data_IF_791838313154
#
_entry.id   IF_791838313154
#
_cell.length_a   1.000
_cell.length_b   1.000
_cell.length_c   1.000
_cell.angle_alpha   90.00
_cell.angle_beta   90.00
_cell.angle_gamma   90.00
#
_symmetry.space_group_name_H-M   'P 1'
#
loop_
_entity.id
_entity.type
_entity.pdbx_description
1 polymer ?
#
# COMPACT_ATOMS: atom_id res chain seq x y z
N UNK A 1 -21.34 -20.76 30.29
CA UNK A 1 -19.53 -20.82 30.37
C UNK A 1 -19.49 -19.05 30.62
N UNK A 2 -19.24 -18.78 31.59
CA UNK A 2 -18.94 -17.19 32.21
C UNK A 2 -18.33 -16.65 31.44
N UNK A 3 -18.59 -15.13 30.70
CA UNK A 3 -17.62 -14.48 30.25
C UNK A 3 -16.76 -13.58 31.07
N UNK A 4 -15.58 -13.88 31.18
CA UNK A 4 -14.45 -13.32 31.46
C UNK A 4 -14.68 -11.66 31.60
N UNK A 5 -15.27 -10.67 32.34
CA UNK A 5 -15.26 -9.25 32.07
C UNK A 5 -13.86 -8.84 32.52
N UNK A 6 -13.21 -8.50 31.45
CA UNK A 6 -11.83 -7.69 31.42
C UNK A 6 -11.83 -6.19 32.55
N UNK A 7 -11.13 -6.62 33.55
CA UNK A 7 -10.98 -5.56 34.77
C UNK A 7 -10.39 -4.14 33.86
N UNK A 8 -10.45 -3.51 34.73
CA UNK A 8 -10.57 -1.78 34.43
C UNK A 8 -8.94 -1.39 34.11
N UNK A 9 -7.88 -2.24 34.96
CA UNK A 9 -6.59 -2.45 34.57
C UNK A 9 -6.08 -2.94 33.21
N UNK A 10 -6.77 -3.88 32.67
CA UNK A 10 -6.54 -4.66 31.35
C UNK A 10 -7.05 -3.89 30.51
N UNK A 11 -8.08 -3.16 30.52
CA UNK A 11 -8.52 -1.92 29.45
C UNK A 11 -7.40 -1.13 29.25
N UNK A 12 -7.32 -0.58 30.70
CA UNK A 12 -5.77 0.95 30.16
C UNK A 12 -4.74 0.50 29.77
N UNK A 13 -4.58 -1.01 29.91
CA UNK A 13 -3.42 -1.85 29.03
C UNK A 13 -3.10 -1.56 27.80
N UNK A 14 -3.99 -2.20 27.08
CA UNK A 14 -4.36 -2.80 26.28
C UNK A 14 -5.03 -1.48 25.16
N UNK A 15 -5.75 -0.11 25.79
CA UNK A 15 -5.33 0.88 24.98
C UNK A 15 -4.29 1.77 25.54
N UNK A 16 -3.35 1.72 26.00
CA UNK A 16 -1.92 1.78 26.12
C UNK A 16 -0.84 1.12 24.50
N UNK A 17 -0.96 0.27 24.60
CA UNK A 17 -0.34 -0.57 23.90
C UNK A 17 -1.25 -0.22 22.14
N UNK A 18 -2.29 -0.04 22.50
CA UNK A 18 -3.37 0.42 20.89
C UNK A 18 -2.85 1.45 20.53
N UNK A 19 -2.31 2.62 21.65
CA UNK A 19 -1.72 4.10 21.86
C UNK A 19 -0.78 4.29 21.18
N UNK A 20 0.61 2.92 21.47
CA UNK A 20 1.54 2.98 21.23
C UNK A 20 1.91 2.33 19.59
N UNK A 21 0.87 1.53 19.43
CA UNK A 21 1.23 1.17 17.81
C UNK A 21 0.39 1.68 17.11
N UNK A 22 -0.65 3.25 16.91
CA UNK A 22 -0.82 3.86 16.63
C UNK A 22 0.09 5.04 16.07
N UNK A 23 0.61 5.63 17.31
CA UNK A 23 1.60 6.28 17.10
C UNK A 23 2.86 5.41 16.21
N UNK A 24 3.22 4.45 16.37
CA UNK A 24 4.67 3.84 15.52
C UNK A 24 3.83 3.87 14.08
N UNK A 25 2.63 3.16 13.69
CA UNK A 25 2.07 3.15 12.50
C UNK A 25 2.09 4.89 11.83
N UNK A 26 1.60 5.87 12.58
CA UNK A 26 1.77 7.26 12.17
C UNK A 26 3.16 7.55 11.61
N UNK A 27 4.14 6.83 12.42
CA UNK A 27 6.17 7.02 12.22
C UNK A 27 6.39 6.76 10.66
N UNK A 28 5.48 5.27 10.83
CA UNK A 28 6.08 4.52 9.81
C UNK A 28 5.78 5.14 8.54
N UNK A 29 4.04 5.58 8.18
CA UNK A 29 3.90 6.28 6.92
C UNK A 29 4.66 7.49 6.94
N UNK A 30 4.97 8.15 7.65
CA UNK A 30 5.66 8.96 7.67
C UNK A 30 6.52 8.74 6.81
N UNK A 31 7.56 8.03 7.23
CA UNK A 31 8.75 7.37 6.83
C UNK A 31 8.16 6.55 5.10
N UNK A 32 7.66 6.48 4.59
CA UNK A 32 7.37 6.24 3.66
C UNK A 32 6.78 7.22 2.98
N UNK A 33 6.32 8.37 3.18
CA UNK A 33 5.98 9.23 2.56
C UNK A 33 7.35 9.93 2.09
N UNK A 34 8.47 9.86 2.95
CA UNK A 34 8.90 10.63 2.58
C UNK A 34 10.28 10.42 1.46
N UNK A 35 10.21 9.04 1.39
CA UNK A 35 10.46 8.21 -0.01
C UNK A 35 9.45 8.69 -1.17
N UNK A 36 8.81 9.11 -1.33
CA UNK A 36 7.75 9.69 -2.36
C UNK A 36 7.96 11.16 -2.65
N UNK A 37 7.42 10.97 -4.19
CA UNK A 37 7.81 12.58 -4.64
C UNK A 37 7.16 13.40 -3.91
N UNK A 38 7.84 14.82 -4.21
CA UNK A 38 7.35 15.73 -3.16
C UNK A 38 5.77 15.88 -2.81
N UNK A 39 5.44 16.24 -4.04
CA UNK A 39 3.76 16.69 -4.00
C UNK A 39 3.04 15.63 -3.42
N UNK A 40 3.45 14.15 -3.38
CA UNK A 40 2.75 12.63 -2.60
C UNK A 40 2.98 13.07 -1.23
N UNK A 41 4.12 13.05 -0.95
CA UNK A 41 4.65 13.75 0.30
C UNK A 41 3.69 14.50 1.50
N UNK A 42 3.10 15.76 0.97
CA UNK A 42 1.98 16.48 1.84
C UNK A 42 0.69 16.37 1.96
N UNK A 43 0.33 15.55 0.45
CA UNK A 43 -0.74 15.20 0.71
C UNK A 43 -0.96 13.56 1.91
N UNK A 44 -0.04 13.02 1.74
CA UNK A 44 -0.11 11.58 2.48
C UNK A 44 0.10 12.29 3.86
N UNK A 45 0.70 13.14 4.25
CA UNK A 45 1.26 13.85 5.51
C UNK A 45 -0.19 14.36 6.00
N UNK A 46 -1.40 15.08 5.24
CA UNK A 46 -2.23 14.95 5.42
C UNK A 46 -3.60 14.19 5.78
N UNK A 47 -3.07 13.14 4.82
CA UNK A 47 -4.09 11.78 5.46
C UNK A 47 -3.64 11.07 6.60
N UNK A 48 -2.49 10.71 7.13
CA UNK A 48 -1.81 10.51 8.51
C UNK A 48 -1.97 11.06 9.50
N UNK A 49 -2.18 12.17 9.37
CA UNK A 49 -2.68 13.56 10.83
C UNK A 49 -4.32 13.31 11.30
N UNK A 50 -5.08 12.66 10.27
CA UNK A 50 -6.71 11.95 10.50
C UNK A 50 -6.85 10.80 10.69
N UNK A 51 -5.86 9.72 10.08
CA UNK A 51 -6.09 8.38 10.49
C UNK A 51 -5.78 7.73 11.96
N UNK A 52 -4.99 8.49 13.06
CA UNK A 52 -5.11 7.76 14.49
C UNK A 52 -6.28 8.22 15.20
N UNK A 53 -7.34 8.93 14.36
CA UNK A 53 -8.68 8.58 15.27
C UNK A 53 -9.43 7.86 15.03
N UNK A 54 -8.99 7.56 13.35
CA UNK A 54 -10.01 5.74 13.07
C UNK A 54 -9.59 4.99 13.41
N UNK A 55 -8.57 4.70 13.85
CA UNK A 55 -7.87 3.27 14.30
C UNK A 55 -8.86 3.23 15.65
N UNK A 56 -9.12 4.15 16.70
CA UNK A 56 -9.91 4.32 17.62
C UNK A 56 -11.08 4.17 17.97
N UNK A 57 -11.96 4.32 16.73
CA UNK A 57 -13.51 3.61 16.66
C UNK A 57 -13.34 2.05 16.11
N UNK A 58 -12.93 1.96 15.27
CA UNK A 58 -12.38 0.40 15.26
C UNK A 58 -12.43 -0.68 15.76
N UNK A 59 -12.11 -0.48 17.50
CA UNK A 59 -11.76 -1.37 18.07
C UNK A 59 -12.94 -1.06 19.23
N UNK A 60 -14.15 -0.67 19.05
CA UNK A 60 -15.10 0.01 19.77
C UNK A 60 -16.30 -0.94 19.05
N UNK A 61 -16.76 -1.79 18.03
CA UNK A 61 -17.69 -2.53 18.14
C UNK A 61 -17.65 -4.41 18.09
N UNK A 62 -18.65 -4.61 18.59
CA UNK A 62 -19.09 -5.91 18.50
C UNK A 62 -20.40 -6.79 17.64
N UNK A 63 -19.59 -7.85 18.05
CA UNK A 63 -20.12 -8.89 17.28
C UNK A 63 -20.48 -9.02 15.91
N UNK A 64 -19.76 -10.36 15.08
CA UNK A 64 -19.36 -10.45 13.94
C UNK A 64 -17.91 -10.68 13.62
N UNK A 65 -17.01 -11.92 13.66
CA UNK A 65 -15.66 -11.85 13.28
C UNK A 65 -15.51 -12.35 11.60
N UNK A 66 -15.32 -11.35 11.16
CA UNK A 66 -14.92 -11.72 9.79
C UNK A 66 -13.74 -11.61 9.39
N UNK A 67 -13.00 -12.51 8.54
CA UNK A 67 -11.74 -12.90 8.10
C UNK A 67 -11.21 -12.12 6.78
N UNK A 68 -11.01 -11.03 6.24
CA UNK A 68 -10.09 -11.01 5.44
C UNK A 68 -9.17 -11.60 5.67
N UNK A 69 -8.36 -12.35 4.17
CA UNK A 69 -7.48 -12.61 3.80
C UNK A 69 -6.74 -12.28 2.48
N UNK A 70 -5.72 -11.74 2.70
CA UNK A 70 -4.90 -11.25 1.57
C UNK A 70 -3.84 -12.38 1.07
N UNK A 71 -4.31 -12.94 -0.07
CA UNK A 71 -3.44 -14.31 -0.54
C UNK A 71 -2.04 -13.53 -0.79
N UNK A 72 -0.78 -14.65 -0.89
CA UNK A 72 0.57 -14.45 -0.88
C UNK A 72 0.55 -13.87 -2.33
N UNK A 73 1.53 -13.01 -2.72
CA UNK A 73 2.07 -12.91 -3.87
C UNK A 73 3.04 -13.11 -4.73
N UNK A 74 3.77 -13.81 -5.10
CA UNK A 74 4.92 -14.03 -5.58
C UNK A 74 5.18 -12.96 -6.83
N UNK A 75 6.53 -12.80 -7.05
CA UNK A 75 5.88 -11.28 -8.11
C UNK A 75 7.96 -11.96 -8.34
N UNK A 76 8.51 -11.03 -9.38
CA UNK A 76 9.50 -10.41 -9.77
C UNK A 76 10.42 -8.92 -9.78
N UNK A 77 10.81 -8.29 -9.39
CA UNK A 77 11.41 -7.09 -9.49
C UNK A 77 12.61 -6.90 -10.16
N UNK A 78 12.10 -5.72 -11.35
CA UNK A 78 13.69 -5.36 -11.93
C UNK A 78 14.04 -4.33 -10.94
N UNK A 79 15.32 -4.81 -10.17
CA UNK A 79 15.92 -3.67 -9.32
C UNK A 79 16.71 -2.43 -10.16
N UNK A 80 16.68 -1.32 -9.89
CA UNK A 80 17.77 -0.71 -10.29
C UNK A 80 19.01 -0.17 -9.53
N UNK A 81 19.36 -0.65 -8.32
CA UNK A 81 20.22 -0.32 -6.82
C UNK A 81 19.50 -0.84 -5.95
N UNK A 82 20.71 -0.57 -5.17
CA UNK A 82 20.28 -1.26 -3.44
C UNK A 82 21.04 0.22 -2.53
N UNK A 83 20.38 0.81 -1.27
CA UNK A 83 21.01 1.67 -0.91
C UNK A 83 20.61 1.28 0.86
N UNK A 84 21.94 1.34 1.57
CA UNK A 84 21.67 1.62 3.00
C UNK A 84 21.22 3.14 3.71
N UNK A 85 21.56 4.16 3.02
CA UNK A 85 20.97 5.55 3.08
C UNK A 85 19.93 6.09 2.27
N UNK A 86 19.23 6.92 2.67
CA UNK A 86 18.10 6.97 2.40
C UNK A 86 17.95 8.47 1.73
N UNK A 87 18.93 9.24 1.72
CA UNK A 87 19.77 10.62 0.85
C UNK A 87 20.30 9.91 -0.09
N UNK A 88 20.88 9.32 -0.32
CA UNK A 88 21.65 8.62 -1.50
C UNK A 88 20.72 7.95 -2.39
N UNK A 89 19.65 7.02 -1.73
CA UNK A 89 18.50 6.14 -2.60
C UNK A 89 17.48 7.58 -3.27
N UNK A 90 17.39 8.30 -2.51
CA UNK A 90 16.60 9.54 -3.07
C UNK A 90 17.47 10.60 -4.28
N UNK A 91 18.12 10.41 -4.29
CA UNK A 91 19.90 11.60 -5.20
C UNK A 91 19.53 10.73 -6.16
N UNK A 92 19.58 9.21 -6.13
CA UNK A 92 19.78 8.22 -7.34
C UNK A 92 18.16 8.24 -7.77
N UNK A 93 17.25 8.59 -7.19
CA UNK A 93 15.83 8.11 -7.64
C UNK A 93 15.74 9.58 -8.65
N UNK A 94 15.52 10.57 -8.04
CA UNK A 94 15.99 11.90 -9.01
C UNK A 94 16.56 11.96 -10.56
N UNK A 95 17.59 11.34 -10.09
CA UNK A 95 18.77 11.30 -11.34
C UNK A 95 17.89 10.25 -12.70
N UNK A 96 17.49 9.13 -12.21
CA UNK A 96 16.93 7.94 -12.74
C UNK A 96 15.71 8.28 -13.35
N UNK A 97 14.67 9.49 -13.10
CA UNK A 97 13.48 9.79 -13.15
C UNK A 97 13.76 11.18 -13.94
N UNK A 98 15.02 12.08 -13.57
CA UNK A 98 15.29 12.76 -14.85
C UNK A 98 15.98 12.52 -16.28
N UNK A 99 16.23 10.99 -16.30
CA UNK A 99 16.27 10.59 -17.33
C UNK A 99 15.34 9.87 -18.26
N UNK A 100 14.21 10.02 -17.67
CA UNK A 100 12.79 9.06 -17.87
C UNK A 100 13.37 7.51 -17.39
N UNK A 101 13.72 7.12 -16.51
CA UNK A 101 13.48 5.89 -15.92
C UNK A 101 12.46 6.15 -14.65
N UNK A 102 11.27 6.36 -14.59
CA UNK A 102 10.54 6.24 -13.46
C UNK A 102 11.17 5.31 -12.52
N UNK A 103 11.14 5.29 -11.56
CA UNK A 103 11.00 3.74 -10.26
C UNK A 103 10.71 4.50 -9.13
N UNK A 104 10.24 2.77 -8.48
CA UNK A 104 9.38 3.50 -6.73
C UNK A 104 10.93 3.01 -5.81
N UNK A 105 10.54 3.76 -5.32
CA UNK A 105 11.52 3.17 -3.43
C UNK A 105 11.01 2.43 -2.72
N UNK A 106 11.37 1.06 -2.59
CA UNK A 106 10.97 0.03 -1.90
C UNK A 106 11.91 -0.03 -0.63
N UNK A 107 11.15 0.57 0.56
CA UNK A 107 11.98 0.55 1.86
C UNK A 107 11.94 -1.28 3.18
N UNK A 108 12.81 -1.82 2.62
CA UNK A 108 12.77 -2.30 3.62
C UNK A 108 14.19 -2.65 4.66
N UNK A 109 14.98 -3.01 4.74
CA UNK A 109 16.11 -3.48 5.76
C UNK A 109 16.98 -2.57 5.21
N UNK A 110 17.09 -2.45 3.72
CA UNK A 110 17.77 -1.72 2.53
C UNK A 110 16.44 -0.98 1.76
N UNK A 111 17.28 0.44 0.95
CA UNK A 111 16.24 0.86 0.31
C UNK A 111 16.37 0.29 -1.33
N UNK A 112 15.81 -0.30 -2.10
CA UNK A 112 15.84 -0.47 -3.45
C UNK A 112 15.19 0.37 -4.35
N UNK A 113 15.51 0.94 -5.36
CA UNK A 113 14.82 1.52 -6.64
C UNK A 113 14.39 0.16 -7.50
N UNK A 114 12.96 0.59 -8.11
CA UNK A 114 12.39 -0.61 -8.52
C UNK A 114 11.94 -0.16 -9.72
N UNK A 115 11.81 -0.34 -11.23
CA UNK A 115 11.71 0.05 -11.78
C UNK A 115 10.48 -0.32 -12.51
N UNK A 116 10.45 -2.09 -12.63
CA UNK A 116 9.18 -2.84 -13.16
C UNK A 116 8.92 -3.87 -11.92
N UNK A 117 7.57 -4.42 -12.24
CA UNK A 117 7.51 -5.82 -11.28
C UNK A 117 6.71 -6.52 -12.37
N UNK A 118 6.77 -8.32 -12.36
CA UNK A 118 6.49 -9.08 -13.10
C UNK A 118 5.97 -10.38 -12.49
N UNK A 119 4.88 -10.89 -12.85
CA UNK A 119 4.33 -12.47 -12.37
C UNK A 119 5.69 -13.52 -12.52
N UNK A 120 6.37 -13.51 -13.45
CA UNK A 120 7.49 -14.28 -14.46
C UNK A 120 8.80 -13.62 -14.46
N UNK A 121 10.32 -14.42 -14.57
CA UNK A 121 11.35 -13.44 -15.07
C UNK A 121 11.35 -13.47 -16.17
N UNK A 122 10.79 -14.26 -16.67
CA UNK A 122 10.70 -14.12 -18.32
C UNK A 122 9.92 -12.57 -19.72
N UNK A 123 8.80 -12.58 -18.57
CA UNK A 123 8.16 -11.47 -18.70
C UNK A 123 8.46 -10.00 -18.24
N UNK A 124 9.57 -9.90 -17.50
CA UNK A 124 9.69 -8.89 -16.76
C UNK A 124 10.06 -7.82 -18.23
N UNK A 125 9.74 -6.54 -17.83
CA UNK A 125 9.74 -5.52 -18.86
C UNK A 125 11.25 -5.16 -18.83
N UNK A 126 12.53 -5.24 -19.37
CA UNK A 126 13.89 -4.84 -18.89
C UNK A 126 14.05 -3.63 -19.57
N UNK A 127 13.19 -2.97 -20.79
CA UNK A 127 13.40 -1.57 -21.20
C UNK A 127 13.42 -0.91 -20.40
N UNK A 128 12.12 -0.69 -18.81
CA UNK A 128 12.07 0.22 -18.22
C UNK A 128 13.38 0.61 -17.56
N UNK A 129 14.44 -0.42 -17.59
CA UNK A 129 15.96 -0.43 -17.02
C UNK A 129 16.53 0.76 -18.20
N UNK A 130 16.16 0.86 -19.28
CA UNK A 130 16.73 1.58 -20.49
C UNK A 130 18.41 0.62 -20.43
N UNK A 131 19.25 1.27 -20.14
CA UNK A 131 20.84 1.32 -20.78
C UNK A 131 21.28 0.75 -19.15
N UNK A 132 20.96 0.80 -17.61
CA UNK A 132 20.90 1.53 -16.69
C UNK A 132 21.38 -0.30 -16.05
N UNK A 133 22.58 -0.67 -15.35
CA UNK A 133 22.60 -2.04 -15.08
C UNK A 133 21.30 -2.03 -13.68
N UNK A 134 20.86 -3.50 -13.82
CA UNK A 134 19.70 -3.80 -12.48
C UNK A 134 19.62 -5.26 -12.90
N UNK A 135 18.96 -6.10 -12.06
CA UNK A 135 19.08 -7.00 -11.52
C UNK A 135 17.46 -7.63 -11.55
N UNK A 136 17.45 -8.73 -11.75
CA UNK A 136 15.72 -9.25 -11.38
C UNK A 136 16.18 -10.10 -9.98
N UNK A 137 14.80 -9.48 -9.18
CA UNK A 137 15.08 -9.85 -7.90
C UNK A 137 13.52 -10.55 -8.02
N UNK A 138 13.79 -11.99 -6.57
CA UNK A 138 12.45 -12.41 -6.19
C UNK A 138 11.72 -12.08 -5.25
N UNK A 139 10.58 -12.10 -5.17
CA UNK A 139 9.82 -11.25 -3.96
C UNK A 139 8.46 -11.87 -3.58
N UNK A 140 8.27 -12.06 -2.43
CA UNK A 140 6.94 -12.49 -2.01
C UNK A 140 6.14 -11.73 -1.17
N UNK A 141 4.93 -10.97 -1.58
CA UNK A 141 4.24 -10.36 -0.64
C UNK A 141 3.33 -11.39 0.36
N UNK A 142 3.55 -11.41 1.83
CA UNK A 142 3.59 -12.30 3.22
C UNK A 142 1.63 -12.77 2.71
N UNK A 143 1.35 -13.37 3.59
CA UNK A 143 -0.39 -13.97 3.48
C UNK A 143 -0.41 -12.57 4.33
N UNK A 144 -1.62 -12.17 4.75
CA UNK A 144 -2.55 -11.61 5.65
C UNK A 144 -3.58 -11.88 6.04
N UNK A 145 -3.77 -12.06 6.96
CA UNK A 145 -5.57 -12.30 7.58
C UNK A 145 -5.53 -11.20 8.73
N UNK A 146 -7.05 -10.67 8.99
CA UNK A 146 -7.22 -9.45 9.35
C UNK A 146 -8.79 -9.60 9.85
N UNK A 147 -8.94 -9.77 11.22
CA UNK A 147 -9.83 -9.99 11.81
C UNK A 147 -10.75 -8.58 12.04
N UNK A 148 -11.86 -8.22 11.00
CA UNK A 148 -13.09 -6.83 11.67
C UNK A 148 -14.36 -7.68 12.36
N UNK A 149 -14.16 -6.78 13.16
CA UNK A 149 -15.72 -6.78 14.02
C UNK A 149 -16.00 -5.47 13.76
N UNK A 150 -17.36 -5.59 12.83
CA UNK A 150 -18.57 -4.48 12.18
C UNK A 150 -19.21 -5.20 11.37
N UNK A 151 -20.21 -4.51 11.33
CA UNK A 151 -21.63 -5.19 10.73
C UNK A 151 -21.41 -5.75 9.42
N UNK A 152 -22.29 -6.62 8.80
CA UNK A 152 -21.85 -7.48 7.81
C UNK A 152 -21.86 -7.17 6.63
N UNK A 153 -22.60 -5.94 5.98
CA UNK A 153 -22.90 -5.29 4.95
C UNK A 153 -21.67 -4.28 4.52
N UNK A 154 -20.95 -3.32 6.26
CA UNK A 154 -19.70 -2.67 5.94
C UNK A 154 -18.31 -3.71 5.99
N UNK A 155 -18.47 -4.90 6.62
CA UNK A 155 -17.44 -5.82 5.89
C UNK A 155 -17.32 -6.32 4.77
N UNK A 156 -17.90 -6.47 4.16
CA UNK A 156 -17.67 -6.75 2.47
C UNK A 156 -17.36 -5.76 1.70
N UNK A 157 -17.47 -4.66 1.58
CA UNK A 157 -17.08 -3.27 0.99
C UNK A 157 -15.62 -3.30 1.61
N UNK A 158 -15.46 -3.39 2.93
CA UNK A 158 -14.00 -3.03 3.28
C UNK A 158 -12.68 -4.17 2.79
N UNK A 159 -13.71 -5.62 2.36
CA UNK A 159 -12.85 -6.44 2.32
C UNK A 159 -12.78 -6.23 1.11
N UNK A 160 -13.35 -6.10 -0.23
CA UNK A 160 -13.27 -5.36 -1.55
C UNK A 160 -12.30 -4.52 -1.75
N UNK A 161 -12.14 -3.22 -0.69
CA UNK A 161 -11.78 -2.07 -0.91
C UNK A 161 -9.50 -2.76 -1.09
N UNK A 162 -9.80 -3.52 0.41
CA UNK A 162 -8.77 -3.81 0.59
C UNK A 162 -8.20 -4.98 -0.43
N UNK A 163 -8.81 -5.94 -1.47
CA UNK A 163 -7.95 -6.82 -1.81
C UNK A 163 -7.77 -5.85 -3.50
N UNK A 164 -8.74 -4.76 -3.57
CA UNK A 164 -8.46 -4.15 -4.94
C UNK A 164 -6.72 -3.65 -5.26
N UNK A 165 -6.01 -3.28 -4.18
CA UNK A 165 -4.48 -3.13 -4.53
C UNK A 165 -3.69 -4.29 -5.21
N UNK A 166 -4.11 -5.56 -4.43
CA UNK A 166 -3.91 -7.06 -5.18
C UNK A 166 -3.95 -7.03 -5.91
N UNK A 167 -5.80 -7.03 -6.50
CA UNK A 167 -6.17 -7.36 -7.83
C UNK A 167 -5.63 -6.84 -8.89
N UNK A 168 -5.41 -5.09 -8.56
CA UNK A 168 -4.49 -4.20 -9.03
C UNK A 168 -3.14 -4.92 -9.76
N UNK A 169 -2.39 -5.05 -9.01
CA UNK A 169 -1.25 -5.61 -9.07
C UNK A 169 -1.14 -7.21 -10.25
N UNK A 170 -1.72 -7.84 -9.83
CA UNK A 170 -2.23 -9.12 -10.01
C UNK A 170 -1.70 -8.52 -11.41
N UNK A 171 -2.99 -7.97 -11.91
CA UNK A 171 -3.49 -7.52 -13.38
C UNK A 171 -2.33 -6.79 -13.88
N UNK A 172 -1.38 -5.64 -13.93
CA UNK A 172 -0.38 -4.91 -14.14
C UNK A 172 0.62 -6.21 -14.30
N UNK A 173 0.54 -6.82 -13.40
CA UNK A 173 1.88 -8.34 -14.24
C UNK A 173 1.92 -9.00 -14.90
N UNK A 174 0.48 -9.47 -15.14
CA UNK A 174 -0.14 -10.25 -16.14
C UNK A 174 0.22 -9.70 -17.77
N UNK A 175 -0.12 -8.01 -17.81
CA UNK A 175 0.01 -7.48 -18.68
C UNK A 175 -1.27 -7.68 -19.90
N UNK A 176 -2.33 -8.02 -19.60
CA UNK A 176 -3.39 -8.38 -20.63
C UNK A 176 -4.47 -7.50 -20.47
N UNK A 177 -4.64 -6.42 -19.95
CA UNK A 177 -5.31 -4.95 -19.46
C UNK A 177 -4.56 -4.04 -19.90
N UNK A 178 -5.10 -2.78 -20.90
CA UNK A 178 -4.66 -1.77 -20.86
C UNK A 178 -4.39 -0.59 -19.51
N UNK A 179 -3.30 -0.15 -20.05
CA UNK A 179 -3.34 0.79 -18.45
C UNK A 179 -4.85 1.72 -18.20
N UNK A 180 -5.34 2.24 -19.33
CA UNK A 180 -6.34 3.39 -18.94
C UNK A 180 -7.49 2.51 -18.34
N UNK A 181 -7.60 1.65 -18.52
CA UNK A 181 -8.76 0.55 -18.13
C UNK A 181 -8.67 -0.27 -16.44
N UNK A 182 -7.57 -0.55 -16.16
CA UNK A 182 -6.76 -0.72 -14.72
C UNK A 182 -7.06 0.55 -13.87
N UNK A 183 -6.95 1.61 -14.48
CA UNK A 183 -7.28 2.62 -14.20
C UNK A 183 -8.72 3.73 -13.41
N UNK A 184 -9.44 3.37 -14.94
CA UNK A 184 -10.45 3.43 -14.98
C UNK A 184 -11.31 2.88 -13.74
N UNK A 185 -11.04 1.34 -13.51
CA UNK A 185 -11.24 0.66 -12.52
C UNK A 185 -10.95 0.53 -11.23
N UNK A 186 -9.89 1.06 -11.13
CA UNK A 186 -9.67 1.55 -9.46
C UNK A 186 -9.86 2.85 -8.98
N UNK A 187 -10.43 3.95 -10.06
CA UNK A 187 -11.17 4.68 -9.75
C UNK A 187 -12.36 4.56 -9.67
N UNK A 188 -13.18 4.33 -10.52
CA UNK A 188 -14.54 3.73 -9.84
C UNK A 188 -14.83 2.95 -8.98
N UNK A 189 -14.03 1.99 -8.26
CA UNK A 189 -14.29 1.31 -7.25
C UNK A 189 -13.71 1.86 -5.90
N UNK A 190 -12.53 2.89 -5.68
CA UNK A 190 -12.29 3.65 -4.77
C UNK A 190 -13.39 5.10 -4.86
N UNK A 191 -13.61 5.46 -5.34
CA UNK A 191 -14.65 6.79 -5.71
C UNK A 191 -16.47 6.21 -4.96
N UNK A 192 -16.53 4.76 -5.28
CA UNK A 192 -17.67 4.42 -5.32
C UNK A 192 -17.39 3.86 -3.80
N UNK A 193 -16.36 3.79 -2.85
CA UNK A 193 -16.30 3.55 -1.81
C UNK A 193 -16.01 4.59 -0.55
N UNK A 194 -15.31 5.42 -1.42
CA UNK A 194 -15.69 6.78 -0.53
C UNK A 194 -17.29 7.84 -0.62
N UNK A 195 -18.13 7.36 -1.33
CA UNK A 195 -19.87 8.09 -1.69
C UNK A 195 -20.34 7.07 -0.64
N UNK A 196 -20.49 5.51 -0.28
CA UNK A 196 -21.16 4.93 0.33
C UNK A 196 -21.04 4.68 1.45
N UNK A 197 -19.15 4.91 2.12
CA UNK A 197 -19.13 4.95 3.41
C UNK A 197 -18.18 6.22 3.60
N UNK A 198 -18.49 7.36 3.62
CA UNK A 198 -17.98 8.78 4.23
C UNK A 198 -17.50 9.01 4.98
N UNK A 199 -17.88 8.42 5.94
CA UNK A 199 -18.13 7.95 7.79
C UNK A 199 -17.29 7.18 7.76
N UNK A 200 -16.35 6.22 7.11
CA UNK A 200 -15.19 5.25 7.36
C UNK A 200 -13.62 5.55 7.38
N UNK A 201 -13.56 6.66 8.51
CA UNK A 201 -12.07 7.02 7.50
C UNK A 201 -11.14 5.93 7.28
N UNK A 202 -11.05 4.56 7.54
CA UNK A 202 -10.11 4.14 6.72
C UNK A 202 -10.42 3.34 5.59
N UNK A 203 -11.74 2.91 4.93
CA UNK A 203 -11.98 3.30 3.51
C UNK A 203 -11.72 4.58 2.76
N UNK A 204 -12.10 5.55 3.21
CA UNK A 204 -11.41 7.32 2.72
C UNK A 204 -10.44 7.34 2.70
N UNK A 205 -9.43 6.82 2.95
CA UNK A 205 -7.83 6.65 3.45
C UNK A 205 -7.29 6.36 2.51
N UNK A 206 -7.89 4.93 2.47
CA UNK A 206 -7.65 3.81 1.60
C UNK A 206 -7.98 4.26 -0.01
N UNK A 207 -8.82 4.57 -0.10
CA UNK A 207 -9.77 5.02 -1.84
C UNK A 207 -9.32 6.35 -2.01
N UNK A 208 -8.20 7.22 -0.83
CA UNK A 208 -7.51 7.97 -1.46
C UNK A 208 -6.67 7.85 -1.57
N UNK A 209 -5.90 6.70 -1.40
CA UNK A 209 -4.70 6.55 -1.68
C UNK A 209 -4.50 5.87 -3.16
N UNK A 210 -5.35 5.16 -3.36
CA UNK A 210 -5.30 4.44 -4.94
C UNK A 210 -5.89 5.75 -5.52
N UNK A 211 -6.98 6.48 -5.56
CA UNK A 211 -6.88 8.00 -6.22
C UNK A 211 -5.66 8.90 -6.51
N UNK A 212 -4.89 8.90 -5.73
CA UNK A 212 -3.65 9.49 -5.71
C UNK A 212 -2.59 9.09 -6.88
N UNK A 213 -2.63 7.42 -6.21
CA UNK A 213 -2.15 6.25 -7.29
C UNK A 213 -2.58 6.54 -8.51
N UNK A 214 -3.56 6.65 -8.93
CA UNK A 214 -3.98 6.87 -10.01
C UNK A 214 -3.91 8.00 -10.55
N UNK A 215 -3.82 9.00 -9.98
CA UNK A 215 -3.64 10.24 -10.66
C UNK A 215 -2.11 10.66 -10.89
N UNK A 216 -0.96 9.95 -10.20
CA UNK A 216 0.66 9.57 -9.91
C UNK A 216 0.77 8.99 -11.19
N UNK A 217 0.11 8.31 -12.03
CA UNK A 217 -0.10 7.15 -13.11
C UNK A 217 -0.19 8.18 -14.43
N UNK A 218 -1.32 8.88 -14.15
CA UNK A 218 -1.38 9.42 -14.97
C UNK A 218 -0.70 10.78 -15.97
N UNK A 219 0.40 11.15 -14.48
CA UNK A 219 1.33 11.84 -15.15
C UNK A 219 2.74 11.59 -15.45
N UNK A 220 2.62 10.31 -15.28
CA UNK A 220 3.71 9.91 -15.60
C UNK A 220 4.21 9.63 -17.69
N UNK A 221 4.99 10.05 -18.31
CA UNK A 221 5.33 9.72 -19.46
C UNK A 221 6.04 8.56 -20.07
N UNK A 222 7.15 8.62 -18.92
CA UNK A 222 8.20 7.25 -19.16
C UNK A 222 7.48 6.17 -19.00
N UNK A 223 7.26 4.99 -19.84
CA UNK A 223 7.25 3.92 -18.92
C UNK A 223 6.16 3.74 -18.07
N UNK A 224 4.86 4.23 -18.47
CA UNK A 224 3.74 4.75 -17.27
C UNK A 224 3.25 2.79 -16.34
N UNK A 225 3.31 1.97 -17.82
CA UNK A 225 2.90 0.48 -17.25
C UNK A 225 3.98 0.16 -16.23
N UNK A 226 5.07 0.24 -16.53
CA UNK A 226 5.94 -0.39 -15.69
C UNK A 226 6.21 0.04 -14.29
N UNK A 227 6.12 1.55 -14.25
CA UNK A 227 5.87 2.37 -12.88
C UNK A 227 4.80 2.11 -12.45
N UNK A 228 3.25 2.09 -13.16
CA UNK A 228 2.25 1.42 -11.98
C UNK A 228 2.45 0.12 -11.36
N UNK A 229 3.32 -0.60 -12.13
CA UNK A 229 2.97 -1.91 -11.43
C UNK A 229 4.31 -2.16 -10.14
N UNK A 230 5.49 -1.23 -10.18
CA UNK A 230 6.24 -1.01 -9.30
C UNK A 230 5.48 -0.55 -8.21
N UNK A 231 4.93 0.92 -8.26
CA UNK A 231 4.25 1.58 -7.22
C UNK A 231 3.16 0.61 -6.78
N UNK A 232 2.45 -0.20 -7.28
CA UNK A 232 1.27 -0.87 -6.70
C UNK A 232 1.71 -1.63 -5.96
N UNK A 233 2.96 -2.70 -6.38
CA UNK A 233 3.70 -3.62 -5.24
C UNK A 233 3.98 -2.82 -4.33
N UNK A 234 4.51 -1.65 -4.34
CA UNK A 234 5.02 -0.94 -3.05
C UNK A 234 3.67 -0.87 -1.97
N UNK A 235 2.48 -0.10 -2.87
CA UNK A 235 1.19 0.38 -1.83
C UNK A 235 0.79 -1.40 -1.16
N UNK A 236 0.77 -2.42 -1.74
CA UNK A 236 0.50 -3.30 -1.73
C UNK A 236 1.47 -3.65 0.04
N UNK A 237 2.70 -3.70 -0.34
CA UNK A 237 3.87 -4.04 0.51
C UNK A 237 3.19 -3.17 2.34
N UNK A 238 3.26 -2.05 1.85
CA UNK A 238 2.96 -0.99 3.10
C UNK A 238 1.18 -1.00 3.37
N UNK A 239 0.69 -1.24 2.95
CA UNK A 239 -0.72 -2.14 3.36
C UNK A 239 -0.29 -3.68 3.75
N UNK A 240 -0.39 -3.92 3.71
CA UNK A 240 0.00 -5.54 4.38
C UNK A 240 0.91 -5.52 6.03
N UNK A 241 2.37 -4.56 5.45
CA UNK A 241 2.71 -4.05 6.99
C UNK A 241 2.33 -3.52 7.69
N UNK A 242 1.06 -2.37 7.60
CA UNK A 242 0.38 -1.67 8.08
C UNK A 242 -0.40 -2.93 8.86
N UNK A 243 -1.21 -3.19 8.36
CA UNK A 243 -1.96 -4.51 8.75
C UNK A 243 -1.52 -5.14 9.81
N UNK A 244 -0.40 -6.00 9.90
CA UNK A 244 0.73 -7.13 10.54
C UNK A 244 1.17 -6.25 11.86
N UNK A 245 1.16 -4.57 11.59
CA UNK A 245 1.21 -3.90 12.95
C UNK A 245 -0.20 -3.74 14.03
N UNK A 246 -1.26 -4.05 13.43
CA UNK A 246 -1.96 -3.76 14.01
C UNK A 246 -3.30 -5.14 14.13
N UNK A 247 -2.74 -6.34 13.69
CA UNK A 247 -3.29 -7.16 14.21
C UNK A 247 -2.68 -7.79 15.36
#
# INVERSE_FOLDING_TARGET
>A
MGKRRLTSRQRRQRAKIIRNRVITLAVVLMLAAAAMAPALREQLMQVIGRGIHAVQAFTALREGETVIVLEPIALYALQLGVYDNGERAQSEWQRLNQMGIPCAIWQENVMRLIAAVSDSRETMNMDAAKEQESFIIAKTLEKVEIKLSAEENSVSAAAELMRLPDETLIRLMKGRDTLPDILAKVREKAESAVREHPENELYTQLAQSLLNWCALIERTDDNPYAYAGATMALLCMELRRTLLMTA
#
